data_IF_323421239547
#
_entry.id   IF_323421239547
#
_cell.length_a   1.000
_cell.length_b   1.000
_cell.length_c   1.000
_cell.angle_alpha   90.00
_cell.angle_beta   90.00
_cell.angle_gamma   90.00
#
_symmetry.space_group_name_H-M   'P 1'
#
loop_
_entity.id
_entity.type
_entity.pdbx_description
1 polymer ?
#
# COMPACT_ATOMS: atom_id res chain seq x y z
N UNK A 1 -9.55 -18.69 -7.93
CA UNK A 1 -8.89 -17.97 -6.95
C UNK A 1 -9.46 -16.38 -7.43
N UNK A 2 -10.07 -15.91 -6.60
CA UNK A 2 -10.72 -14.78 -7.37
C UNK A 2 -9.87 -13.21 -7.32
N UNK A 3 -9.85 -12.46 -8.11
CA UNK A 3 -8.93 -11.40 -8.78
C UNK A 3 -8.16 -10.42 -7.44
N UNK A 4 -8.89 -10.44 -6.27
CA UNK A 4 -8.72 -9.99 -5.22
C UNK A 4 -7.72 -10.79 -3.71
N UNK A 5 -8.31 -11.73 -3.91
CA UNK A 5 -6.76 -12.90 -3.56
C UNK A 5 -5.86 -13.30 -3.98
N UNK A 6 -6.12 -12.53 -5.55
CA UNK A 6 -4.13 -13.05 -6.35
C UNK A 6 -3.77 -11.98 -5.93
N UNK A 7 -4.14 -10.99 -5.76
CA UNK A 7 -3.86 -9.30 -5.64
C UNK A 7 -2.85 -9.60 -4.32
N UNK A 8 -3.78 -9.80 -3.32
CA UNK A 8 -3.33 -9.80 -1.81
C UNK A 8 -2.46 -11.47 -1.80
N UNK A 9 -2.40 -12.23 -2.63
CA UNK A 9 -1.25 -13.23 -2.33
C UNK A 9 0.29 -12.63 -2.94
N UNK A 10 -0.37 -11.68 -4.38
CA UNK A 10 1.12 -11.60 -4.52
C UNK A 10 1.64 -9.97 -3.99
N UNK A 11 1.29 -9.25 -3.42
CA UNK A 11 2.02 -8.04 -2.16
C UNK A 11 2.39 -9.29 -1.13
N UNK A 12 1.74 -9.60 -0.64
CA UNK A 12 2.08 -10.87 0.76
C UNK A 12 3.20 -11.49 0.14
N UNK A 13 3.60 -12.10 -1.16
CA UNK A 13 4.81 -12.65 -1.77
C UNK A 13 6.13 -11.67 -1.78
N UNK A 14 5.47 -10.60 -2.39
CA UNK A 14 6.63 -9.39 -2.28
C UNK A 14 6.80 -9.32 -0.91
N UNK A 15 6.49 -8.90 -0.20
CA UNK A 15 6.52 -8.67 1.24
C UNK A 15 7.73 -9.50 1.99
N UNK A 16 7.58 -10.80 1.91
CA UNK A 16 8.45 -11.57 2.40
C UNK A 16 9.34 -12.17 1.43
N UNK A 17 9.68 -11.47 0.16
CA UNK A 17 10.73 -11.59 -0.45
C UNK A 17 11.73 -10.41 -0.52
N UNK A 18 11.31 -9.10 -0.05
CA UNK A 18 11.91 -7.87 0.10
C UNK A 18 12.10 -7.33 1.19
N UNK A 19 11.22 -8.02 2.80
CA UNK A 19 11.45 -8.23 3.81
C UNK A 19 11.41 -9.35 5.14
N UNK A 20 12.39 -9.88 4.51
CA UNK A 20 12.09 -11.95 5.42
C UNK A 20 12.04 -11.46 7.20
N UNK A 21 12.56 -10.36 7.34
CA UNK A 21 12.99 -9.93 8.98
C UNK A 21 12.13 -8.86 8.92
N UNK A 22 10.40 -8.68 8.47
CA UNK A 22 9.38 -8.40 8.68
C UNK A 22 9.72 -6.58 8.79
N UNK A 23 8.42 -5.88 10.04
CA UNK A 23 8.86 -4.71 10.33
C UNK A 23 7.80 -4.12 9.59
N UNK A 24 6.90 -4.53 8.60
CA UNK A 24 5.63 -4.86 7.71
C UNK A 24 4.41 -4.60 8.06
N UNK A 25 3.28 -4.57 7.80
CA UNK A 25 2.09 -4.61 8.18
C UNK A 25 1.08 -4.64 6.51
N UNK A 26 0.10 -5.65 6.33
CA UNK A 26 -0.85 -5.67 5.16
C UNK A 26 -1.97 -5.16 5.51
N UNK A 27 -2.53 -4.66 4.52
CA UNK A 27 -4.41 -3.98 4.66
C UNK A 27 -4.07 -2.64 5.38
N UNK A 28 -3.12 -1.52 5.49
CA UNK A 28 -3.27 -0.76 6.63
C UNK A 28 -4.19 0.31 5.92
N UNK A 29 -5.56 0.82 7.55
CA UNK A 29 -6.20 1.70 6.85
C UNK A 29 -5.21 3.01 7.10
N UNK A 30 -5.55 4.22 6.02
CA UNK A 30 -5.12 5.09 5.80
C UNK A 30 -6.11 6.43 6.23
N UNK A 31 -5.76 7.63 6.65
CA UNK A 31 -6.46 8.64 7.14
C UNK A 31 -7.18 8.88 8.01
N UNK A 32 -7.72 10.28 8.51
CA UNK A 32 -8.31 10.65 9.66
C UNK A 32 -9.50 9.80 10.02
N UNK A 33 -9.66 10.14 11.61
CA UNK A 33 -10.58 9.64 12.40
C UNK A 33 -11.19 10.72 12.94
N UNK A 34 -12.95 11.00 12.46
CA UNK A 34 -12.94 12.21 13.50
C UNK A 34 -12.99 12.06 15.10
N UNK A 35 -12.40 13.43 15.15
CA UNK A 35 -12.14 13.70 16.71
C UNK A 35 -13.36 13.69 17.57
N UNK A 36 -14.43 13.60 17.45
CA UNK A 36 -15.74 13.51 17.97
C UNK A 36 -15.54 11.85 18.26
N UNK A 37 -15.27 11.05 18.00
CA UNK A 37 -15.42 9.74 18.06
C UNK A 37 -14.32 9.39 18.80
N UNK A 38 -13.33 9.78 18.42
CA UNK A 38 -12.00 9.53 19.66
C UNK A 38 -12.07 10.06 20.95
N UNK A 39 -12.77 11.23 21.18
CA UNK A 39 -13.32 11.81 22.48
C UNK A 39 -14.16 10.98 23.02
N UNK A 40 -14.66 10.34 22.46
CA UNK A 40 -16.11 9.64 22.86
C UNK A 40 -15.45 8.41 23.34
N UNK A 41 -15.10 7.57 22.40
CA UNK A 41 -14.66 6.09 22.45
C UNK A 41 -13.17 5.66 22.60
N UNK A 42 -12.52 6.09 22.16
CA UNK A 42 -11.08 6.07 22.25
C UNK A 42 -10.83 5.92 20.77
N UNK A 43 -9.18 6.31 20.88
CA UNK A 43 -8.59 5.86 19.33
C UNK A 43 -8.82 4.31 19.10
N UNK A 44 -8.64 3.33 19.85
CA UNK A 44 -8.61 2.03 19.16
C UNK A 44 -10.30 1.60 18.68
N UNK A 45 -11.34 2.20 19.44
CA UNK A 45 -12.54 1.55 19.37
C UNK A 45 -13.05 3.00 17.86
N UNK A 46 -12.71 4.17 17.77
CA UNK A 46 -13.39 4.87 16.65
C UNK A 46 -12.16 4.57 15.12
N UNK A 47 -11.03 4.09 15.50
CA UNK A 47 -10.88 3.45 14.20
C UNK A 47 -11.30 1.94 13.75
N UNK A 48 -11.80 1.24 14.99
CA UNK A 48 -12.52 -0.23 14.40
C UNK A 48 -13.81 0.69 13.74
N UNK A 49 -14.54 1.38 14.27
CA UNK A 49 -15.87 2.07 13.60
C UNK A 49 -15.47 2.39 11.89
N UNK A 50 -14.66 3.12 11.99
CA UNK A 50 -14.02 3.89 10.63
C UNK A 50 -13.36 3.02 9.66
N UNK A 51 -12.97 1.86 10.34
CA UNK A 51 -11.63 0.80 9.38
C UNK A 51 -12.74 1.24 8.17
N UNK A 52 -14.07 0.56 7.81
CA UNK A 52 -14.60 0.00 6.82
C UNK A 52 -14.35 1.04 5.77
N UNK A 53 -14.48 2.48 6.09
CA UNK A 53 -14.67 3.63 5.20
C UNK A 53 -14.00 4.17 4.93
N UNK A 54 -12.18 3.74 5.46
CA UNK A 54 -10.89 4.55 5.24
C UNK A 54 -10.51 3.61 4.04
N UNK A 55 -9.62 4.40 2.91
CA UNK A 55 -8.85 3.85 2.12
C UNK A 55 -7.45 2.81 2.63
N UNK A 56 -7.08 1.97 2.02
CA UNK A 56 -6.32 1.08 2.59
C UNK A 56 -5.28 0.25 1.27
N UNK A 57 -4.20 1.13 2.17
CA UNK A 57 -3.06 0.37 1.28
C UNK A 57 -2.85 -0.76 1.11
N UNK A 58 -2.23 -1.82 0.42
CA UNK A 58 -2.08 -3.09 0.73
C UNK A 58 -0.72 -3.32 1.60
N UNK A 59 0.01 -2.26 1.52
CA UNK A 59 1.03 -2.90 2.81
C UNK A 59 1.80 -1.71 3.24
N UNK A 60 2.21 -1.55 4.33
CA UNK A 60 3.10 -0.43 4.86
C UNK A 60 4.97 -1.13 5.58
N UNK A 61 5.58 -0.53 4.93
CA UNK A 61 6.81 -0.98 6.09
C UNK A 61 7.69 0.24 6.34
N UNK A 62 8.28 0.10 7.54
CA UNK A 62 8.76 1.03 8.27
C UNK A 62 10.12 0.53 8.84
N UNK A 63 11.40 1.55 8.11
CA UNK A 63 12.45 2.00 8.79
C UNK A 63 12.60 3.00 9.48
N UNK A 64 14.26 3.22 10.24
CA UNK A 64 14.32 3.99 10.93
C UNK A 64 14.87 5.27 10.27
N UNK A 65 14.65 5.19 8.42
CA UNK A 65 15.18 5.98 7.65
C UNK A 65 14.31 6.44 6.91
N UNK A 66 13.19 5.69 6.38
CA UNK A 66 12.26 5.77 5.83
C UNK A 66 10.40 5.20 6.10
N UNK A 67 9.30 5.49 5.77
CA UNK A 67 7.82 4.98 5.68
C UNK A 67 7.47 4.59 4.79
N UNK A 68 7.46 3.01 4.37
CA UNK A 68 6.94 2.66 2.81
C UNK A 68 5.18 2.32 2.71
N UNK A 69 4.93 3.02 1.97
CA UNK A 69 3.25 2.92 1.57
C UNK A 69 3.43 1.97 0.50
N UNK A 70 2.71 0.79 0.01
CA UNK A 70 3.13 -0.18 -0.94
C UNK A 70 1.84 -0.30 -1.50
N UNK A 71 1.39 -0.29 -2.85
CA UNK A 71 0.27 -0.74 -3.47
C UNK A 71 1.19 -2.04 -4.61
N UNK A 72 0.57 -2.88 -5.23
CA UNK A 72 0.42 -3.65 -5.95
C UNK A 72 -0.72 -3.87 -6.86
N UNK A 73 0.13 -3.83 -8.14
CA UNK A 73 -1.01 -4.06 -9.27
C UNK A 73 -0.18 -5.35 -10.25
N UNK A 74 -1.28 -6.13 -11.01
CA UNK A 74 -0.84 -7.06 -11.62
C UNK A 74 -1.46 -6.65 -12.59
N UNK A 75 -2.52 -5.62 -13.24
CA UNK A 75 -3.36 -5.38 -14.21
C UNK A 75 -3.72 -4.01 -14.25
N UNK A 76 -4.01 -3.72 -13.97
CA UNK A 76 -4.92 -1.64 -13.30
C UNK A 76 -3.54 -0.76 -12.62
N UNK A 77 -2.21 -1.16 -13.25
CA UNK A 77 -1.27 -0.57 -12.91
C UNK A 77 -1.37 1.21 -12.64
N UNK A 78 -2.20 2.21 -13.74
CA UNK A 78 -2.03 3.56 -13.31
C UNK A 78 -2.82 3.70 -12.33
N UNK A 79 -3.97 2.93 -12.03
CA UNK A 79 -4.93 3.03 -10.80
C UNK A 79 -3.53 3.35 -9.76
N UNK A 80 -3.33 2.79 -9.52
CA UNK A 80 -2.15 2.05 -8.29
C UNK A 80 -0.95 3.70 -7.74
N UNK A 81 -0.52 4.39 -8.91
CA UNK A 81 0.32 5.85 -9.10
C UNK A 81 -0.56 6.49 -8.37
N UNK A 82 -2.29 6.51 -8.44
CA UNK A 82 -3.31 7.48 -8.21
C UNK A 82 -3.33 7.07 -6.71
N UNK A 83 -3.17 5.83 -6.58
CA UNK A 83 -4.03 5.73 -5.36
C UNK A 83 -2.51 6.03 -4.17
N UNK A 84 -1.43 5.53 -4.29
CA UNK A 84 -0.60 6.41 -3.30
C UNK A 84 -0.02 7.68 -3.64
N UNK A 85 -0.36 8.32 -5.05
CA UNK A 85 -0.52 9.88 -4.72
C UNK A 85 -1.11 10.31 -3.29
N UNK A 86 -2.78 9.54 -3.73
CA UNK A 86 -3.61 10.25 -2.45
C UNK A 86 -2.95 9.73 -1.21
N UNK A 87 -2.60 8.23 -0.86
CA UNK A 87 -2.11 7.66 0.29
C UNK A 87 -1.02 8.46 0.65
N UNK A 88 -0.07 9.31 0.49
CA UNK A 88 0.90 9.90 0.84
C UNK A 88 0.39 11.10 1.43
N UNK A 89 -1.15 11.92 1.38
CA UNK A 89 -1.45 12.73 2.06
C UNK A 89 -2.43 12.67 2.60
N UNK A 90 -2.98 11.10 3.06
CA UNK A 90 -3.22 10.69 4.04
C UNK A 90 -2.44 9.80 5.22
N UNK A 91 -1.27 9.54 4.96
CA UNK A 91 -0.55 8.93 6.53
C UNK A 91 0.00 9.92 7.38
N UNK A 92 0.15 11.07 6.98
CA UNK A 92 0.46 12.16 7.95
C UNK A 92 -1.00 12.73 8.90
N UNK A 93 -1.95 12.07 8.61
CA UNK A 93 -3.29 12.40 9.16
C UNK A 93 -3.78 11.10 9.93
N UNK A 94 -3.05 9.96 9.88
CA UNK A 94 -4.00 8.75 10.06
C UNK A 94 -2.94 8.48 11.36
N UNK A 95 -4.01 8.79 12.46
CA UNK A 95 -3.47 8.24 13.98
C UNK A 95 -2.61 7.30 14.36
N UNK A 96 -3.45 5.62 13.98
CA UNK A 96 -3.03 4.95 14.05
C UNK A 96 -2.09 4.19 13.32
N UNK A 97 -1.19 4.70 12.24
CA UNK A 97 -0.10 4.39 11.51
C UNK A 97 0.82 3.60 11.98
N UNK A 98 0.79 2.35 11.77
CA UNK A 98 1.90 1.63 12.59
C UNK A 98 3.65 2.09 12.45
N UNK A 99 3.66 2.61 13.49
CA UNK A 99 5.76 2.89 13.73
C UNK A 99 5.65 4.38 12.94
N UNK A 100 4.94 4.50 12.31
CA UNK A 100 5.06 5.74 11.83
C UNK A 100 5.55 7.19 12.67
N UNK A 101 6.73 7.66 12.55
CA UNK A 101 7.10 9.23 13.96
C UNK A 101 7.76 10.01 12.99
N UNK A 102 7.27 10.34 11.98
CA UNK A 102 7.59 11.60 10.87
C UNK A 102 8.84 11.00 10.12
N UNK A 103 8.69 9.80 9.69
CA UNK A 103 10.19 9.34 8.70
C UNK A 103 9.77 9.82 7.42
N UNK A 104 10.49 10.35 6.66
CA UNK A 104 10.25 10.05 5.31
C UNK A 104 9.37 8.89 4.55
N UNK A 105 8.22 9.50 3.78
CA UNK A 105 7.44 8.91 2.63
C UNK A 105 8.04 8.47 1.51
N UNK A 106 8.09 6.90 1.10
CA UNK A 106 8.15 6.65 0.02
C UNK A 106 6.59 5.99 -0.43
N UNK A 107 6.38 6.15 -1.23
CA UNK A 107 5.28 5.54 -1.93
C UNK A 107 6.01 4.31 -3.40
N UNK A 108 5.87 3.35 -3.41
CA UNK A 108 6.29 2.13 -3.93
C UNK A 108 5.00 1.45 -4.74
N UNK A 109 5.11 1.31 -5.50
CA UNK A 109 4.14 0.61 -6.77
C UNK A 109 4.76 -0.81 -7.13
N UNK A 110 4.73 -1.87 -6.48
CA UNK A 110 5.07 -2.93 -6.95
C UNK A 110 4.00 -3.94 -8.37
N UNK A 111 4.58 -4.00 -9.62
CA UNK A 111 3.85 -4.71 -10.95
C UNK A 111 5.07 -5.48 -11.34
N UNK A 112 4.50 -6.73 -11.88
CA UNK A 112 4.59 -7.81 -12.72
C UNK A 112 5.80 -7.62 -13.61
N UNK A 113 5.31 -6.45 -14.44
CA UNK A 113 6.08 -5.75 -15.52
C UNK A 113 6.18 -4.19 -15.40
N UNK A 114 7.57 -3.88 -16.36
CA UNK A 114 6.74 -1.72 -16.26
C UNK A 114 6.62 -2.38 -17.87
N UNK A 115 6.07 -0.53 -18.25
CA UNK A 115 5.57 -0.27 -19.39
C UNK A 115 6.41 1.13 -19.68
N UNK A 116 7.00 1.72 -20.32
CA UNK A 116 8.13 2.96 -20.10
C UNK A 116 6.95 4.20 -20.17
N UNK A 117 5.97 4.09 -20.34
CA UNK A 117 5.23 5.25 -20.08
C UNK A 117 4.14 5.50 -18.64
N UNK A 118 4.35 3.88 -18.16
CA UNK A 118 4.04 4.04 -16.70
C UNK A 118 5.19 4.66 -15.87
N UNK A 119 6.43 4.24 -16.29
CA UNK A 119 7.56 4.79 -15.04
C UNK A 119 7.42 6.08 -15.60
N UNK A 120 7.36 7.04 -16.87
CA UNK A 120 7.12 8.71 -16.60
C UNK A 120 6.09 8.99 -15.55
N UNK A 121 5.12 8.46 -16.25
CA UNK A 121 4.10 9.25 -14.73
C UNK A 121 4.09 8.62 -13.10
N UNK A 122 4.62 7.92 -13.20
CA UNK A 122 5.44 7.40 -11.84
C UNK A 122 6.58 8.23 -11.62
N UNK A 123 7.47 8.31 -11.91
CA UNK A 123 8.38 9.00 -11.92
C UNK A 123 7.80 10.72 -11.24
N UNK A 124 6.80 11.65 -12.44
CA UNK A 124 6.42 12.79 -12.04
C UNK A 124 5.81 13.05 -10.99
N UNK A 125 4.68 11.77 -10.75
CA UNK A 125 4.29 11.04 -9.34
C UNK A 125 4.68 11.08 -8.02
N UNK A 126 5.94 11.28 -8.07
CA UNK A 126 7.34 10.43 -7.05
C UNK A 126 7.15 9.21 -6.55
N UNK A 127 6.34 8.47 -6.93
CA UNK A 127 6.07 6.84 -7.16
C UNK A 127 7.37 6.02 -7.67
N UNK A 128 8.00 5.25 -6.41
CA UNK A 128 8.45 4.41 -7.11
C UNK A 128 8.33 3.08 -7.42
N UNK A 129 9.09 2.59 -8.53
CA UNK A 129 8.38 1.43 -9.26
C UNK A 129 9.24 0.28 -9.40
N UNK A 130 8.64 -0.83 -8.62
CA UNK A 130 9.49 -2.12 -8.12
C UNK A 130 8.66 -3.05 -9.08
N UNK A 131 9.63 -3.94 -10.04
CA UNK A 131 9.20 -4.72 -10.85
C UNK A 131 9.44 -6.28 -9.95
N UNK A 132 8.50 -7.27 -9.40
CA UNK A 132 8.47 -8.39 -9.12
C UNK A 132 7.97 -9.26 -9.75
N UNK A 133 8.43 -10.00 -10.32
CA UNK A 133 7.65 -11.16 -11.06
C UNK A 133 7.40 -12.40 -9.92
N UNK A 134 6.41 -13.49 -9.86
CA UNK A 134 5.80 -14.53 -8.85
C UNK A 134 5.75 -15.50 -9.73
N UNK A 135 6.06 -16.62 -10.04
CA UNK A 135 5.79 -17.78 -10.44
C UNK A 135 4.38 -17.93 -11.22
N UNK A 136 3.47 -18.12 -10.47
CA UNK A 136 2.35 -18.18 -11.02
C UNK A 136 1.41 -16.79 -11.70
N UNK A 137 2.37 -15.41 -11.72
CA UNK A 137 1.93 -14.59 -12.70
C UNK A 137 1.88 -14.99 -14.16
N UNK A 138 2.81 -16.00 -14.25
CA UNK A 138 2.58 -16.39 -15.87
C UNK A 138 1.45 -16.79 -16.48
N UNK A 139 0.71 -18.03 -15.44
CA UNK A 139 -0.58 -18.57 -15.91
C UNK A 139 -1.66 -17.65 -15.57
N UNK A 140 -1.79 -16.53 -14.29
CA UNK A 140 -2.42 -15.40 -14.28
C UNK A 140 -3.17 -14.37 -15.57
N UNK A 141 -1.49 -14.10 -15.95
CA UNK A 141 -1.88 -13.11 -17.17
C UNK A 141 -2.91 -14.18 -18.92
N UNK A 142 -2.50 -15.56 -19.01
CA UNK A 142 -3.00 -16.10 -19.68
C UNK A 142 -4.28 -16.44 -19.74
N UNK A 143 -5.11 -16.16 -18.17
CA UNK A 143 -6.57 -16.94 -18.34
C UNK A 143 -7.07 -15.76 -18.16
N UNK A 144 -7.22 -15.59 -20.06
CA UNK A 144 -8.28 -14.92 -20.58
C UNK A 144 -10.10 -14.84 -20.75
#
# INVERSE_FOLDING_TARGET
>A
MARKERERRYISEYMLKAWPGGGYQLNVELGPIPQEYVDRYGLGKAAALFRPTRPRADAVKWTPEAYYIIEAKIRDIKAGIGDLSYYRGMAKKTPDLPFYDGQPIICRLVVPWMIDWIKVAADEAQVEVVVFWADWIADYVKER
#
